data_IF_564836311505
#
_entry.id   IF_564836311505
#
_cell.length_a   1.000
_cell.length_b   1.000
_cell.length_c   1.000
_cell.angle_alpha   90.00
_cell.angle_beta   90.00
_cell.angle_gamma   90.00
#
_symmetry.space_group_name_H-M   'P 1'
#
loop_
_entity.id
_entity.type
_entity.pdbx_description
1 polymer ?
#
# COMPACT_ATOMS: atom_id res chain seq x y z
N UNK A 1 -6.90 42.56 13.57
CA UNK A 1 -6.61 41.82 12.22
C UNK A 1 -5.09 41.12 11.45
N UNK A 2 -3.80 41.84 12.39
CA UNK A 2 -2.66 41.10 11.75
C UNK A 2 -2.47 39.85 12.47
N UNK A 3 -3.12 39.20 13.18
CA UNK A 3 -3.28 37.53 13.48
C UNK A 3 -3.84 36.79 13.19
N UNK A 4 -4.32 36.88 12.18
CA UNK A 4 -5.66 36.23 11.14
C UNK A 4 -4.77 36.07 9.81
N UNK A 5 -4.09 36.76 9.59
CA UNK A 5 -2.72 36.41 8.48
C UNK A 5 -2.28 35.48 8.54
N UNK A 6 -1.41 35.59 9.54
CA UNK A 6 0.04 35.06 9.93
C UNK A 6 -0.94 33.59 10.23
N UNK A 7 -2.51 33.23 10.58
CA UNK A 7 -2.65 31.92 10.61
C UNK A 7 -3.13 31.27 9.47
N UNK A 8 -3.68 32.23 8.30
CA UNK A 8 -3.96 31.44 7.23
C UNK A 8 -2.41 30.90 6.21
N UNK A 9 -1.46 31.79 6.29
CA UNK A 9 -0.66 31.68 5.79
C UNK A 9 0.57 30.31 6.51
N UNK A 10 0.30 29.69 7.61
CA UNK A 10 0.76 28.91 8.58
C UNK A 10 -0.08 27.65 8.24
N UNK A 11 -1.98 27.59 8.13
CA UNK A 11 -2.43 26.63 7.52
C UNK A 11 -2.10 26.72 5.77
N UNK A 12 -1.54 27.52 5.06
CA UNK A 12 -1.63 27.31 3.75
C UNK A 12 -0.17 26.05 3.72
N UNK A 13 1.07 26.67 4.56
CA UNK A 13 2.08 26.15 4.34
C UNK A 13 2.04 24.46 4.92
N UNK A 14 1.02 23.97 5.65
CA UNK A 14 0.73 22.82 5.95
C UNK A 14 -0.16 21.76 5.28
N UNK A 15 -0.61 22.41 4.38
CA UNK A 15 -1.38 21.18 3.40
C UNK A 15 -0.40 20.91 1.90
N UNK A 16 0.46 21.70 2.00
CA UNK A 16 1.75 21.64 0.65
C UNK A 16 2.82 20.56 1.28
N UNK A 17 2.63 19.47 2.23
CA UNK A 17 3.21 19.05 3.11
C UNK A 17 2.76 17.55 2.92
N UNK A 18 1.06 17.34 2.79
CA UNK A 18 0.77 16.36 2.77
C UNK A 18 0.14 15.60 1.25
N UNK A 19 0.60 16.27 -0.03
CA UNK A 19 -0.03 16.04 -1.00
C UNK A 19 0.69 15.12 -2.16
N UNK A 20 1.86 13.95 -1.27
CA UNK A 20 2.54 13.50 -1.98
C UNK A 20 2.36 11.66 -1.71
N UNK A 21 1.01 11.27 -1.83
CA UNK A 21 0.88 10.17 -1.15
C UNK A 21 -0.84 9.87 -1.71
N UNK A 22 -1.37 10.13 -2.58
CA UNK A 22 -3.01 9.50 -3.06
C UNK A 22 -2.98 9.03 -4.80
N UNK A 23 -3.54 7.54 -5.30
CA UNK A 23 -3.34 7.10 -6.11
C UNK A 23 -4.58 7.90 -7.67
N UNK A 24 -4.12 7.75 -8.57
CA UNK A 24 -4.84 8.76 -9.46
C UNK A 24 -6.20 8.30 -9.51
N UNK A 25 -6.71 7.72 -8.91
CA UNK A 25 -8.41 7.82 -9.10
C UNK A 25 -9.37 8.22 -8.82
N UNK A 26 -8.97 8.89 -7.73
CA UNK A 26 -9.90 9.54 -6.51
C UNK A 26 -9.92 11.64 -7.24
N UNK A 27 -9.07 11.95 -8.14
CA UNK A 27 -8.91 13.37 -8.77
C UNK A 27 -10.10 13.16 -10.11
N UNK A 28 -10.32 12.41 -10.59
CA UNK A 28 -11.84 12.46 -11.56
C UNK A 28 -13.42 12.44 -10.76
N UNK A 29 -13.31 11.89 -9.45
CA UNK A 29 -14.28 11.93 -8.52
C UNK A 29 -14.59 13.33 -7.65
N UNK A 30 -13.68 14.30 -7.62
CA UNK A 30 -13.52 15.29 -6.66
C UNK A 30 -14.15 16.32 -7.85
N UNK A 31 -13.20 16.69 -8.98
CA UNK A 31 -13.49 17.63 -10.02
C UNK A 31 -15.15 17.45 -10.57
N UNK A 32 -15.71 16.41 -10.68
CA UNK A 32 -17.24 16.14 -10.87
C UNK A 32 -17.88 16.62 -10.30
N UNK A 33 -17.39 16.63 -8.35
CA UNK A 33 -18.64 17.51 -7.64
C UNK A 33 -18.66 18.62 -6.98
N UNK A 34 -17.43 19.46 -7.93
CA UNK A 34 -17.44 21.05 -7.67
C UNK A 34 -18.06 21.83 -9.09
N UNK A 35 -18.57 21.08 -10.14
CA UNK A 35 -19.84 21.45 -11.50
C UNK A 35 -21.66 20.88 -11.02
N UNK A 36 -21.39 20.07 -9.74
CA UNK A 36 -22.84 20.29 -10.04
C UNK A 36 -23.30 20.71 -8.57
N UNK A 37 -23.30 22.09 -8.59
CA UNK A 37 -24.26 22.54 -7.23
C UNK A 37 -24.88 23.30 -7.81
N UNK A 38 -26.86 23.13 -7.78
CA UNK A 38 -27.68 23.78 -8.59
C UNK A 38 -27.46 24.99 -7.94
N UNK A 39 -27.58 25.84 -9.17
CA UNK A 39 -27.95 27.24 -8.58
C UNK A 39 -29.15 27.61 -8.33
N UNK A 40 -29.61 27.87 -7.25
CA UNK A 40 -30.50 28.43 -6.28
C UNK A 40 -30.22 28.92 -4.47
N UNK A 41 -30.47 30.10 -4.37
CA UNK A 41 -31.20 30.26 -3.37
C UNK A 41 -30.61 29.95 -1.75
N UNK A 42 -29.26 30.18 -1.60
CA UNK A 42 -28.89 30.75 -0.52
C UNK A 42 -28.18 32.03 -0.20
N UNK A 43 -28.46 33.54 -0.48
CA UNK A 43 -28.19 34.46 -0.18
C UNK A 43 -29.39 34.94 -0.14
N UNK A 44 -30.44 35.02 0.29
CA UNK A 44 -31.10 36.17 0.05
C UNK A 44 -31.63 36.23 2.01
N UNK A 45 -31.00 36.88 2.40
CA UNK A 45 -31.14 37.82 3.94
C UNK A 45 -29.77 38.32 4.58
N UNK A 46 -29.55 39.62 3.90
CA UNK A 46 -28.73 40.83 5.14
C UNK A 46 -28.81 41.91 3.59
N UNK A 47 -29.01 42.74 3.43
CA UNK A 47 -28.87 44.06 2.15
C UNK A 47 -27.69 44.71 2.36
N UNK A 48 -26.75 43.94 1.71
CA UNK A 48 -26.14 44.39 0.54
C UNK A 48 -25.71 43.81 0.02
N UNK A 49 -26.44 44.01 -1.36
CA UNK A 49 -26.09 43.48 -2.93
C UNK A 49 -24.73 43.43 -3.11
N UNK A 50 -23.68 42.68 -2.96
CA UNK A 50 -22.50 42.36 -3.78
C UNK A 50 -22.90 41.09 -4.93
N UNK A 51 -23.53 41.67 -5.51
CA UNK A 51 -23.26 40.77 -7.02
C UNK A 51 -22.45 40.49 -7.30
N UNK A 52 -21.56 39.39 -7.05
CA UNK A 52 -20.52 39.02 -7.60
C UNK A 52 -21.05 38.66 -9.34
N UNK A 53 -20.30 39.80 -9.73
CA UNK A 53 -20.24 39.25 -11.51
C UNK A 53 -20.09 38.22 -12.30
N UNK A 54 -20.70 37.49 -12.79
CA UNK A 54 -20.42 36.37 -13.68
C UNK A 54 -19.18 35.99 -13.94
N UNK A 55 -18.78 36.85 -14.08
CA UNK A 55 -17.48 37.46 -14.73
C UNK A 55 -16.17 36.58 -13.91
N UNK A 56 -16.47 37.05 -12.33
CA UNK A 56 -15.17 36.64 -11.21
C UNK A 56 -15.71 34.99 -11.29
N UNK A 57 -17.34 34.33 -11.49
CA UNK A 57 -17.33 32.70 -11.53
C UNK A 57 -16.85 32.27 -12.64
N UNK A 58 -16.68 32.62 -13.83
CA UNK A 58 -16.36 32.51 -15.06
C UNK A 58 -14.46 32.53 -14.89
N UNK A 59 -13.95 33.73 -14.70
CA UNK A 59 -12.55 33.48 -14.45
C UNK A 59 -12.43 32.29 -12.85
N UNK A 60 -12.60 32.47 -11.94
CA UNK A 60 -12.47 31.24 -11.08
C UNK A 60 -12.65 29.80 -12.06
N UNK A 61 -13.40 29.58 -12.40
CA UNK A 61 -13.26 28.26 -13.49
C UNK A 61 -12.55 27.73 -14.46
N UNK A 62 -11.86 29.30 -14.80
CA UNK A 62 -10.67 29.17 -16.03
C UNK A 62 -9.28 28.87 -15.15
N UNK A 63 -9.20 29.82 -13.92
CA UNK A 63 -8.15 28.95 -13.55
C UNK A 63 -8.14 28.02 -12.21
N UNK A 64 -9.33 27.78 -12.02
CA UNK A 64 -9.38 25.77 -11.66
C UNK A 64 -9.11 25.02 -12.74
N UNK A 65 -9.66 25.22 -13.65
CA UNK A 65 -9.19 24.11 -15.13
C UNK A 65 -7.79 24.42 -15.64
N UNK A 66 -6.79 25.36 -15.82
CA UNK A 66 -5.44 25.70 -15.71
C UNK A 66 -4.94 24.99 -14.33
N UNK A 67 -5.47 25.41 -13.42
CA UNK A 67 -4.84 24.17 -12.23
C UNK A 67 -4.45 23.37 -12.51
N UNK A 68 -5.51 22.51 -12.80
CA UNK A 68 -5.75 21.52 -12.94
C UNK A 68 -5.20 20.33 -14.25
N UNK A 69 -4.90 21.43 -14.96
CA UNK A 69 -3.81 20.76 -16.07
C UNK A 69 -2.92 21.08 -16.22
N UNK A 70 -2.54 22.45 -15.33
CA UNK A 70 -0.78 22.16 -14.23
C UNK A 70 -0.75 20.82 -13.55
N UNK A 71 -1.21 20.44 -13.46
CA UNK A 71 -0.99 19.39 -12.06
C UNK A 71 -1.02 17.82 -12.65
N UNK A 72 -2.38 17.86 -13.55
CA UNK A 72 -1.94 16.66 -14.54
C UNK A 72 -0.61 16.93 -15.62
N UNK A 73 -0.29 17.54 -16.27
CA UNK A 73 0.99 17.94 -16.92
C UNK A 73 2.36 17.41 -15.92
N UNK A 74 2.29 18.34 -14.49
CA UNK A 74 3.14 17.84 -13.36
C UNK A 74 3.12 16.44 -13.06
N UNK A 75 2.21 16.07 -13.16
CA UNK A 75 1.74 14.20 -12.06
C UNK A 75 2.60 13.30 -13.70
N UNK A 76 2.11 13.84 -14.86
CA UNK A 76 2.75 13.07 -16.17
C UNK A 76 4.35 12.88 -16.41
N UNK A 77 4.57 14.35 -16.45
CA UNK A 77 6.40 14.69 -16.28
C UNK A 77 6.61 13.86 -15.18
N UNK A 78 6.16 13.51 -14.09
CA UNK A 78 6.81 13.10 -12.77
C UNK A 78 6.91 11.45 -13.20
N UNK A 79 6.18 10.84 -13.87
CA UNK A 79 5.68 9.35 -14.27
C UNK A 79 7.26 9.20 -15.14
N UNK A 80 7.20 10.05 -16.41
CA UNK A 80 8.11 10.08 -17.54
C UNK A 80 9.23 9.85 -16.91
N UNK A 81 9.87 10.78 -15.63
CA UNK A 81 11.00 10.61 -15.13
C UNK A 81 11.43 9.58 -14.42
N UNK A 82 10.24 8.69 -13.79
CA UNK A 82 10.33 7.88 -13.06
C UNK A 82 10.67 6.73 -14.06
N UNK A 83 9.94 6.65 -15.19
CA UNK A 83 10.24 5.73 -16.52
C UNK A 83 11.42 5.33 -16.50
N UNK A 84 12.12 6.89 -17.18
CA UNK A 84 13.27 7.31 -17.40
C UNK A 84 14.36 6.44 -16.69
N UNK A 85 13.87 6.80 -15.24
CA UNK A 85 14.68 6.62 -14.10
C UNK A 85 14.84 4.51 -14.29
N UNK A 86 13.70 4.02 -14.47
CA UNK A 86 13.79 2.80 -14.17
C UNK A 86 14.65 2.26 -15.67
N UNK A 87 14.76 2.73 -17.01
CA UNK A 87 14.85 2.57 -17.72
C UNK A 87 17.02 2.44 -18.09
N UNK A 88 17.22 3.73 -17.21
CA UNK A 88 18.66 4.04 -16.94
C UNK A 88 19.17 2.77 -16.08
N UNK A 89 18.49 2.60 -14.69
CA UNK A 89 18.72 1.39 -14.06
C UNK A 89 19.08 0.04 -14.46
N UNK A 90 17.89 -0.21 -15.13
CA UNK A 90 18.09 -1.66 -15.65
C UNK A 90 19.20 -1.44 -17.09
N UNK A 91 19.37 -0.11 -17.73
CA UNK A 91 20.91 -0.46 -18.47
C UNK A 91 21.62 -0.65 -17.87
N UNK A 92 22.16 0.05 -16.53
CA UNK A 92 23.37 0.14 -16.05
C UNK A 92 23.05 -1.39 -15.32
N UNK A 93 22.14 -2.15 -14.68
CA UNK A 93 22.39 -3.96 -14.62
C UNK A 93 22.92 -4.28 -15.62
N UNK A 94 22.39 -4.28 -16.98
CA UNK A 94 22.62 -4.74 -18.16
C UNK A 94 24.04 -4.91 -18.74
N UNK A 95 24.12 -3.49 -18.36
CA UNK A 95 26.11 -3.17 -18.40
C UNK A 95 26.79 -3.88 -17.33
N UNK A 96 26.47 -4.23 -16.06
CA UNK A 96 27.06 -4.62 -15.32
C UNK A 96 27.44 -6.05 -15.60
N UNK A 97 26.32 -6.72 -16.35
CA UNK A 97 26.01 -8.04 -16.19
C UNK A 97 27.47 -8.54 -17.80
N UNK A 98 27.30 -7.26 -18.53
CA UNK A 98 27.87 -7.68 -19.57
C UNK A 98 29.52 -7.49 -19.12
N UNK A 99 29.85 -6.78 -18.35
CA UNK A 99 31.50 -6.84 -18.12
C UNK A 99 31.82 -7.63 -16.80
N UNK A 100 30.62 -8.29 -16.05
CA UNK A 100 30.58 -9.68 -15.31
C UNK A 100 31.06 -10.73 -15.81
N UNK A 101 30.03 -11.30 -17.23
CA UNK A 101 30.26 -12.12 -18.19
C UNK A 101 31.47 -12.30 -18.80
N UNK A 102 32.11 -10.71 -19.59
CA UNK A 102 33.28 -10.45 -20.01
C UNK A 102 34.63 -10.80 -19.11
N UNK A 103 34.83 -10.25 -17.74
CA UNK A 103 35.86 -10.79 -17.23
C UNK A 103 35.70 -12.35 -16.59
N UNK A 104 34.48 -12.71 -16.85
CA UNK A 104 34.60 -14.45 -16.06
C UNK A 104 35.09 -15.06 -17.84
N UNK A 105 34.88 -14.65 -18.86
CA UNK A 105 35.64 -15.04 -20.11
C UNK A 105 37.50 -15.03 -19.59
N UNK A 106 37.46 -13.83 -19.47
CA UNK A 106 38.88 -13.45 -19.35
C UNK A 106 39.38 -14.32 -17.84
N UNK A 107 39.12 -14.72 -17.35
CA UNK A 107 39.20 -15.65 -16.20
C UNK A 107 39.15 -16.97 -16.95
N UNK A 108 38.68 -17.50 -17.28
CA UNK A 108 38.64 -18.73 -17.60
C UNK A 108 39.97 -18.80 -19.32
N UNK A 109 39.89 -18.16 -19.83
CA UNK A 109 41.09 -17.92 -20.73
C UNK A 109 42.32 -18.00 -20.12
N UNK A 110 42.49 -17.03 -19.01
CA UNK A 110 43.75 -17.19 -18.40
C UNK A 110 44.06 -18.63 -17.62
N UNK A 111 43.22 -19.34 -17.04
CA UNK A 111 42.82 -20.81 -16.42
C UNK A 111 43.30 -21.23 -17.41
N UNK A 112 42.77 -21.54 -18.64
CA UNK A 112 42.86 -22.49 -20.03
C UNK A 112 44.07 -22.22 -20.04
N UNK A 113 45.24 -21.27 -20.13
CA UNK A 113 46.65 -21.00 -19.93
C UNK A 113 47.18 -20.91 -19.60
N UNK A 114 47.02 -20.71 -18.40
CA UNK A 114 47.69 -21.66 -17.09
C UNK A 114 47.69 -23.39 -17.00
N UNK A 115 46.60 -23.65 -17.43
CA UNK A 115 46.92 -25.24 -17.71
C UNK A 115 47.66 -25.82 -18.60
N UNK A 116 47.51 -25.25 -19.88
CA UNK A 116 48.30 -25.05 -21.38
C UNK A 116 49.60 -25.12 -21.10
N UNK A 117 50.10 -23.99 -19.93
CA UNK A 117 51.41 -24.31 -19.30
C UNK A 117 52.03 -25.01 -18.40
N UNK A 118 51.26 -25.27 -17.73
CA UNK A 118 51.48 -26.68 -17.00
C UNK A 118 51.28 -27.71 -17.50
N UNK A 119 50.58 -27.93 -18.52
CA UNK A 119 50.61 -28.93 -19.89
C UNK A 119 52.03 -29.20 -20.19
N UNK A 120 52.45 -28.36 -20.82
CA UNK A 120 53.67 -28.01 -21.41
C UNK A 120 54.98 -28.19 -20.73
N UNK A 121 54.98 -27.81 -19.41
CA UNK A 121 56.07 -28.07 -17.79
C UNK A 121 55.77 -30.06 -18.11
N UNK A 122 55.04 -30.25 -18.10
CA UNK A 122 54.57 -31.71 -18.03
C UNK A 122 54.87 -32.64 -19.26
N UNK A 123 54.55 -31.93 -20.19
CA UNK A 123 55.40 -32.64 -21.28
C UNK A 123 56.82 -32.50 -21.57
N UNK A 124 57.19 -31.39 -21.43
CA UNK A 124 59.38 -31.55 -21.05
C UNK A 124 59.36 -32.14 -20.00
N UNK A 125 58.90 -31.98 -18.62
CA UNK A 125 59.26 -33.29 -17.77
C UNK A 125 59.27 -34.61 -18.13
N UNK A 126 58.36 -35.35 -18.99
CA UNK A 126 58.08 -36.32 -19.43
C UNK A 126 59.23 -36.57 -20.54
N UNK A 127 59.59 -35.44 -21.67
CA UNK A 127 60.81 -35.89 -22.35
C UNK A 127 61.83 -35.73 -22.05
N UNK A 128 62.14 -35.28 -20.78
CA UNK A 128 63.70 -35.68 -19.62
C UNK A 128 63.26 -37.09 -19.52
N UNK A 129 63.11 -38.12 -20.40
CA UNK A 129 63.67 -39.48 -20.13
C UNK A 129 64.97 -38.90 -19.10
N UNK A 130 64.04 -39.99 -17.66
CA UNK A 130 65.29 -39.91 -16.50
C UNK A 130 66.50 -40.06 -17.27
N UNK A 131 67.98 -39.48 -17.21
CA UNK A 131 69.04 -39.63 -17.77
C UNK A 131 69.46 -40.92 -17.23
N UNK A 132 70.19 -41.74 -18.91
CA UNK A 132 70.42 -42.74 -18.68
C UNK A 132 71.44 -43.13 -17.90
N UNK A 133 71.59 -41.80 -17.54
CA UNK A 133 73.08 -41.12 -16.70
C UNK A 133 72.65 -42.11 -15.15
N UNK A 134 71.23 -42.11 -14.85
CA UNK A 134 70.76 -42.47 -13.77
C UNK A 134 71.06 -44.51 -13.10
N UNK A 135 70.84 -44.76 -14.62
CA UNK A 135 70.57 -46.21 -14.76
C UNK A 135 72.12 -46.88 -14.79
N UNK A 136 73.21 -45.99 -15.31
CA UNK A 136 74.75 -46.12 -15.35
C UNK A 136 75.17 -46.13 -13.79
N UNK A 137 74.74 -45.12 -13.23
CA UNK A 137 75.40 -44.86 -12.17
C UNK A 137 74.82 -45.50 -11.24
N UNK A 138 73.79 -46.86 -11.43
CA UNK A 138 73.30 -47.87 -10.01
C UNK A 138 74.10 -48.96 -10.45
N UNK A 139 75.22 -49.25 -11.45
CA UNK A 139 75.99 -50.18 -12.15
C UNK A 139 77.65 -49.85 -11.53
N UNK A 140 78.04 -48.89 -10.92
CA UNK A 140 79.49 -48.35 -10.72
C UNK A 140 79.35 -48.90 -9.16
N UNK A 141 80.34 -49.56 -8.91
CA UNK A 141 80.37 -49.40 -7.10
C UNK A 141 81.81 -48.92 -7.32
N UNK A 142 81.52 -47.50 -6.14
CA UNK A 142 82.75 -47.28 -5.35
C UNK A 142 83.13 -45.36 -5.36
N UNK A 143 82.29 -44.27 -5.58
CA UNK A 143 82.62 -43.09 -5.44
C UNK A 143 81.96 -42.03 -4.64
N UNK A 144 82.32 -41.44 -3.22
CA UNK A 144 82.16 -40.09 -2.71
C UNK A 144 80.88 -39.32 -3.90
N UNK A 145 80.97 -39.36 -4.72
CA UNK A 145 80.26 -38.79 -5.22
C UNK A 145 78.51 -39.42 -5.36
N UNK A 146 78.81 -41.16 -5.38
CA UNK A 146 77.29 -41.73 -5.70
C UNK A 146 76.60 -41.84 -3.56
N UNK A 147 77.43 -41.83 -2.91
CA UNK A 147 76.88 -41.53 -1.25
C UNK A 147 76.37 -39.65 -1.65
N UNK A 148 76.85 -38.50 -2.07
CA UNK A 148 76.23 -37.20 -2.28
C UNK A 148 74.80 -37.34 -3.13
N UNK A 149 74.82 -37.98 -4.24
CA UNK A 149 73.80 -38.38 -4.96
C UNK A 149 72.78 -38.71 -4.12
N UNK A 150 72.51 -40.13 -3.60
CA UNK A 150 72.24 -40.57 -2.96
C UNK A 150 71.17 -39.57 -1.41
N UNK A 151 72.17 -38.90 -0.92
CA UNK A 151 71.75 -37.81 0.31
C UNK A 151 70.56 -37.03 -0.49
N UNK A 152 71.28 -36.27 -1.98
CA UNK A 152 70.05 -35.29 -2.39
C UNK A 152 69.22 -35.84 -2.85
N UNK A 153 69.11 -37.29 -3.72
CA UNK A 153 67.83 -37.61 -3.51
C UNK A 153 66.63 -38.20 -2.51
N UNK A 154 67.13 -38.37 -1.20
CA UNK A 154 66.83 -38.58 0.17
C UNK A 154 66.22 -37.14 0.56
N UNK A 155 66.92 -35.66 -0.02
CA UNK A 155 66.76 -34.74 0.83
C UNK A 155 65.27 -34.50 -0.53
N UNK A 156 65.39 -34.55 -1.97
CA UNK A 156 64.34 -34.35 -2.58
C UNK A 156 63.19 -35.30 -2.48
N UNK A 157 63.44 -36.53 -1.92
CA UNK A 157 62.14 -37.45 -1.78
C UNK A 157 61.49 -36.81 -0.47
N UNK A 158 62.30 -36.18 0.46
CA UNK A 158 61.62 -35.75 2.02
C UNK A 158 60.92 -34.22 1.55
N UNK A 159 61.49 -33.35 0.69
CA UNK A 159 60.72 -31.97 0.18
C UNK A 159 59.49 -32.59 -0.93
N UNK A 160 59.61 -33.36 -1.52
CA UNK A 160 58.37 -34.17 -2.07
C UNK A 160 56.66 -34.38 -1.35
N UNK A 161 57.56 -35.31 -0.19
CA UNK A 161 56.61 -35.71 0.29
C UNK A 161 56.03 -34.49 1.46
N UNK A 162 56.93 -33.37 1.74
CA UNK A 162 56.03 -32.37 2.47
C UNK A 162 55.47 -31.50 1.62
N UNK A 163 56.02 -31.18 0.41
CA UNK A 163 55.19 -30.72 -0.60
C UNK A 163 53.58 -31.65 -0.79
N UNK A 164 53.58 -32.66 -0.60
CA UNK A 164 52.40 -33.31 -0.90
C UNK A 164 51.45 -33.06 0.40
N UNK A 165 52.35 -33.02 1.51
CA UNK A 165 51.13 -33.40 2.96
C UNK A 165 50.64 -31.11 2.80
N UNK A 166 51.47 -30.28 2.38
CA UNK A 166 51.47 -29.27 2.55
C UNK A 166 50.01 -28.83 1.25
N UNK A 167 49.84 -29.57 -0.34
CA UNK A 167 48.83 -29.03 -1.18
C UNK A 167 47.96 -29.99 -0.50
N UNK A 168 47.68 -31.39 0.49
CA UNK A 168 46.95 -31.56 0.81
C UNK A 168 46.02 -30.57 1.79
N UNK A 169 46.55 -30.22 2.75
CA UNK A 169 46.46 -29.02 4.04
C UNK A 169 45.79 -28.14 3.09
N UNK A 170 46.53 -27.46 2.25
CA UNK A 170 46.03 -26.27 1.09
C UNK A 170 44.17 -26.69 0.15
N UNK A 171 44.18 -28.20 0.28
CA UNK A 171 43.15 -28.21 -0.62
C UNK A 171 41.77 -28.24 0.45
N UNK A 172 41.89 -28.96 1.73
CA UNK A 172 40.97 -28.79 3.16
C UNK A 172 40.92 -27.47 3.79
N UNK A 173 41.69 -26.57 3.54
CA UNK A 173 41.62 -25.37 3.74
C UNK A 173 40.48 -24.67 2.86
N UNK A 174 40.58 -25.05 1.82
CA UNK A 174 39.89 -24.37 0.19
C UNK A 174 38.35 -24.57 0.28
N UNK A 175 38.56 -26.52 0.83
CA UNK A 175 37.07 -27.18 1.15
C UNK A 175 36.49 -26.09 2.30
N UNK A 176 37.15 -25.69 2.80
CA UNK A 176 36.29 -25.21 4.37
C UNK A 176 36.18 -23.96 4.16
N UNK A 177 36.89 -23.20 3.82
CA UNK A 177 36.41 -21.54 3.17
C UNK A 177 35.06 -21.65 2.22
N UNK A 178 35.17 -22.77 1.15
CA UNK A 178 34.15 -22.93 0.33
C UNK A 178 32.86 -23.19 1.30
N UNK A 179 32.74 -24.17 2.05
CA UNK A 179 31.67 -24.62 2.96
C UNK A 179 31.28 -23.24 3.60
N UNK A 180 32.26 -22.66 4.56
CA UNK A 180 31.83 -21.31 5.03
C UNK A 180 31.08 -20.02 3.86
N UNK A 181 31.78 -20.14 2.60
CA UNK A 181 31.02 -18.89 1.93
C UNK A 181 29.85 -19.43 1.54
N UNK A 182 29.73 -20.87 1.47
CA UNK A 182 28.45 -21.16 1.22
C UNK A 182 27.08 -21.38 2.19
N UNK A 183 27.43 -21.39 3.37
CA UNK A 183 26.79 -21.04 4.73
C UNK A 183 26.34 -19.69 4.96
N UNK A 184 27.45 -18.76 4.19
CA UNK A 184 27.03 -17.53 4.36
C UNK A 184 26.15 -17.09 3.51
N UNK A 185 26.42 -16.98 2.19
CA UNK A 185 25.58 -16.72 1.45
C UNK A 185 23.95 -17.56 1.72
N UNK A 186 23.84 -18.55 1.67
CA UNK A 186 22.80 -18.77 2.33
C UNK A 186 21.98 -17.69 3.37
N UNK A 187 22.59 -17.63 4.96
CA UNK A 187 22.03 -16.75 5.50
C UNK A 187 21.82 -15.71 4.92
N UNK A 188 22.77 -15.04 3.97
CA UNK A 188 22.50 -13.86 3.68
C UNK A 188 20.95 -13.76 2.77
N UNK A 189 20.61 -14.55 1.71
CA UNK A 189 19.55 -14.94 1.30
C UNK A 189 18.29 -15.05 2.32
N UNK A 190 18.73 -15.57 3.30
CA UNK A 190 17.62 -16.14 4.56
C UNK A 190 17.54 -14.81 4.81
N UNK A 191 17.94 -13.70 5.50
CA UNK A 191 18.19 -12.54 5.81
C UNK A 191 17.21 -11.69 5.13
N UNK A 192 17.62 -10.99 3.96
CA UNK A 192 17.06 -10.45 3.26
C UNK A 192 15.27 -10.86 2.60
N UNK A 193 15.36 -12.03 2.39
CA UNK A 193 14.02 -12.52 1.92
C UNK A 193 13.26 -12.23 3.22
N UNK A 194 13.35 -12.56 4.59
CA UNK A 194 12.82 -12.01 5.97
C UNK A 194 12.56 -10.37 5.76
N UNK A 195 13.90 -9.78 5.49
CA UNK A 195 13.68 -8.27 5.35
C UNK A 195 12.89 -7.70 4.20
N UNK A 196 12.79 -8.45 2.99
CA UNK A 196 11.71 -8.35 2.10
C UNK A 196 10.53 -8.31 2.63
N UNK A 197 9.88 -9.45 3.19
CA UNK A 197 8.71 -9.70 3.51
C UNK A 197 8.00 -8.82 4.80
N UNK A 198 9.03 -8.72 5.43
CA UNK A 198 8.40 -7.80 6.57
C UNK A 198 8.26 -6.24 5.88
N UNK A 199 9.37 -6.09 5.49
CA UNK A 199 8.68 -4.63 4.46
C UNK A 199 7.84 -4.72 3.47
N UNK A 200 7.03 -5.78 3.34
CA UNK A 200 5.59 -6.13 2.34
C UNK A 200 4.73 -5.92 3.60
N UNK A 201 4.98 -6.51 4.85
CA UNK A 201 3.77 -6.61 5.52
C UNK A 201 3.61 -5.34 6.06
N UNK A 202 4.63 -4.52 6.56
CA UNK A 202 4.50 -3.17 7.29
C UNK A 202 3.40 -1.93 6.41
N UNK A 203 4.01 -2.80 4.98
CA UNK A 203 3.06 -1.81 4.02
C UNK A 203 1.74 -2.44 4.16
N UNK A 204 1.61 -3.26 3.49
CA UNK A 204 0.12 -4.36 3.95
C UNK A 204 -0.60 -3.83 5.33
N UNK A 205 0.18 -3.79 6.39
CA UNK A 205 -0.76 -3.39 7.55
C UNK A 205 -0.81 -1.63 7.69
N UNK A 206 0.28 -0.82 7.14
CA UNK A 206 -0.29 0.95 6.86
C UNK A 206 -1.15 1.20 5.66
N UNK A 207 -1.85 -0.32 4.94
CA UNK A 207 -2.96 0.27 3.97
C UNK A 207 -3.89 0.01 4.38
N UNK A 208 -4.05 -1.48 5.88
CA UNK A 208 -5.27 -1.38 6.21
C UNK A 208 -5.40 -0.44 7.13
N UNK A 209 -4.67 -0.22 8.44
CA UNK A 209 -4.45 1.06 9.15
C UNK A 209 -5.45 2.03 8.47
N UNK A 210 -4.68 2.75 7.62
CA UNK A 210 -5.73 3.75 6.87
C UNK A 210 -6.98 3.39 6.19
N UNK A 211 -6.90 2.60 5.90
CA UNK A 211 -8.83 1.71 5.71
C UNK A 211 -9.19 1.96 7.36
N UNK A 212 -8.87 1.53 8.37
CA UNK A 212 -9.48 1.22 9.08
C UNK A 212 -9.84 3.10 10.01
N UNK A 213 -8.62 3.42 9.95
CA UNK A 213 -8.56 4.79 10.43
C UNK A 213 -9.91 5.39 9.77
N UNK A 214 -9.92 5.28 8.50
CA UNK A 214 -10.72 6.28 7.75
C UNK A 214 -12.28 5.72 7.73
N UNK A 215 -12.87 4.06 8.33
CA UNK A 215 -14.02 4.00 8.82
C UNK A 215 -14.00 4.25 9.91
N UNK A 216 -13.55 4.15 11.07
CA UNK A 216 -13.62 4.66 12.19
C UNK A 216 -13.79 6.20 12.66
N UNK A 217 -13.30 7.06 11.63
CA UNK A 217 -13.88 8.39 11.22
C UNK A 217 -14.61 8.62 11.24
N UNK A 218 -15.44 7.96 9.96
CA UNK A 218 -17.00 7.89 9.67
C UNK A 218 -17.56 7.21 10.24
N UNK A 219 -17.44 6.56 11.14
CA UNK A 219 -18.56 5.35 12.07
C UNK A 219 -17.87 5.94 13.88
N UNK A 220 -17.18 6.98 14.23
CA UNK A 220 -16.80 7.55 15.29
C UNK A 220 -18.45 8.34 16.06
N UNK A 221 -18.81 8.82 14.80
CA UNK A 221 -20.59 9.69 15.74
C UNK A 221 -21.83 8.26 15.86
N UNK A 222 -21.22 7.14 15.32
CA UNK A 222 -22.65 6.22 15.44
C UNK A 222 -23.14 6.08 16.57
N UNK A 223 -22.82 6.39 17.72
CA UNK A 223 -23.07 6.01 19.41
C UNK A 223 -23.60 7.33 19.71
N UNK A 224 -23.29 8.14 19.34
CA UNK A 224 -23.75 9.35 20.06
C UNK A 224 -24.99 9.53 18.74
N UNK A 225 -25.26 9.54 17.39
CA UNK A 225 -25.92 9.62 16.84
C UNK A 225 -27.27 8.99 17.09
N UNK A 226 -27.32 7.98 17.77
CA UNK A 226 -28.29 6.59 18.34
C UNK A 226 -29.12 7.27 19.76
N UNK A 227 -28.00 7.65 20.61
CA UNK A 227 -28.74 8.61 21.30
C UNK A 227 -29.69 9.92 20.85
N UNK A 228 -29.31 10.65 20.00
CA UNK A 228 -29.92 11.99 19.41
C UNK A 228 -31.22 11.61 18.75
N UNK A 229 -31.54 10.39 18.13
CA UNK A 229 -32.80 9.94 17.49
C UNK A 229 -33.32 9.33 18.83
N UNK A 230 -33.31 9.54 19.70
CA UNK A 230 -34.37 9.32 21.07
C UNK A 230 -35.03 10.69 21.08
N UNK A 231 -33.95 11.75 21.27
CA UNK A 231 -34.05 12.80 21.04
C UNK A 231 -35.22 12.68 19.73
N UNK A 232 -35.05 12.86 19.15
CA UNK A 232 -35.69 12.96 18.06
C UNK A 232 -37.72 11.94 17.99
N UNK A 233 -37.39 11.03 18.51
CA UNK A 233 -38.87 10.32 18.75
C UNK A 233 -39.57 11.32 19.57
N UNK A 234 -39.09 11.26 20.33
CA UNK A 234 -39.81 12.49 21.57
C UNK A 234 -40.59 13.77 20.73
N UNK A 235 -39.59 13.73 19.88
CA UNK A 235 -40.25 15.14 19.52
C UNK A 235 -41.60 14.94 18.49
N UNK A 236 -41.14 13.79 18.15
CA UNK A 236 -42.50 13.15 16.87
C UNK A 236 -43.24 12.68 17.70
N UNK A 237 -43.24 12.34 18.98
CA UNK A 237 -44.19 12.08 20.00
C UNK A 237 -45.06 13.15 20.41
N UNK A 238 -44.09 14.43 20.61
CA UNK A 238 -44.69 15.75 20.92
C UNK A 238 -45.77 16.30 20.36
N UNK A 239 -45.42 16.44 18.66
CA UNK A 239 -46.28 16.53 17.64
C UNK A 239 -47.00 15.70 16.91
N UNK A 240 -47.33 14.36 17.34
CA UNK A 240 -48.47 13.21 17.36
C UNK A 240 -49.53 13.52 18.57
N UNK A 241 -49.19 13.92 20.08
CA UNK A 241 -49.82 14.18 20.59
C UNK A 241 -50.59 15.17 20.68
N UNK A 242 -50.02 16.32 19.82
CA UNK A 242 -51.21 17.81 19.76
C UNK A 242 -51.46 18.12 18.18
N UNK A 243 -51.75 16.61 17.47
CA UNK A 243 -52.17 16.94 15.99
C UNK A 243 -53.38 17.97 15.90
N UNK A 244 -54.08 18.04 16.99
CA UNK A 244 -55.44 18.95 17.21
C UNK A 244 -54.99 20.27 17.14
N UNK A 245 -53.79 20.81 17.38
CA UNK A 245 -52.98 22.45 17.26
C UNK A 245 -52.54 22.36 16.21
N UNK A 246 -52.77 21.61 15.00
CA UNK A 246 -52.25 22.01 14.01
C UNK A 246 -53.31 22.87 13.00
N UNK A 247 -52.89 23.84 13.05
CA UNK A 247 -53.83 25.23 12.05
C UNK A 247 -54.00 26.42 13.15
N UNK A 248 -53.91 25.86 14.30
CA UNK A 248 -54.07 26.85 15.33
C UNK A 248 -52.69 27.83 15.26
N UNK A 249 -52.66 29.02 15.65
CA UNK A 249 -51.70 29.56 16.09
C UNK A 249 -50.90 29.42 17.30
N UNK A 250 -50.48 28.24 16.80
CA UNK A 250 -49.68 27.97 18.03
C UNK A 250 -48.15 28.03 18.22
N UNK A 251 -47.61 29.02 18.52
CA UNK A 251 -46.06 29.04 18.50
C UNK A 251 -45.29 28.06 18.97
N UNK A 252 -45.15 27.40 20.03
CA UNK A 252 -44.92 26.47 20.69
C UNK A 252 -44.56 24.64 19.50
N UNK A 253 -46.24 24.24 18.69
CA UNK A 253 -46.46 23.81 17.97
C UNK A 253 -45.25 24.11 16.80
N UNK A 254 -45.65 24.90 16.06
CA UNK A 254 -44.68 25.50 14.93
C UNK A 254 -43.30 25.43 14.93
N UNK A 255 -42.43 25.77 16.34
CA UNK A 255 -41.52 26.16 16.64
C UNK A 255 -40.58 24.94 16.83
N UNK A 256 -41.66 23.67 17.44
CA UNK A 256 -40.88 22.39 17.40
C UNK A 256 -41.36 21.58 16.30
N UNK A 257 -41.70 21.88 14.89
CA UNK A 257 -41.78 21.70 13.47
C UNK A 257 -40.66 22.04 13.14
N UNK A 258 -39.95 23.35 13.49
CA UNK A 258 -38.94 23.81 13.05
C UNK A 258 -37.17 23.05 13.10
N UNK A 259 -37.71 23.02 15.02
CA UNK A 259 -36.51 22.19 15.59
C UNK A 259 -36.43 20.73 15.02
N UNK A 260 -37.61 20.08 14.56
CA UNK A 260 -37.12 19.01 14.07
C UNK A 260 -36.49 18.87 12.69
N UNK A 261 -37.50 19.94 11.76
CA UNK A 261 -36.51 19.86 10.35
C UNK A 261 -34.71 20.08 10.26
N UNK A 262 -34.42 21.12 11.71
CA UNK A 262 -33.35 21.62 11.61
C UNK A 262 -32.45 20.46 12.32
N UNK A 263 -32.84 19.53 13.34
CA UNK A 263 -32.19 18.25 13.54
C UNK A 263 -32.12 17.13 12.35
N UNK A 264 -33.60 17.03 11.46
CA UNK A 264 -32.99 16.20 9.95
C UNK A 264 -32.07 16.20 9.40
N UNK A 265 -31.96 17.87 9.48
CA UNK A 265 -30.94 18.53 8.48
C UNK A 265 -29.79 18.24 8.62
N UNK A 266 -29.18 18.48 10.22
CA UNK A 266 -27.93 18.07 10.83
C UNK A 266 -27.56 16.66 10.41
N UNK A 267 -28.84 15.74 10.56
CA UNK A 267 -28.79 14.24 10.43
C UNK A 267 -28.23 13.97 9.54
N UNK A 268 -28.89 14.26 8.58
CA UNK A 268 -28.60 14.14 6.52
C UNK A 268 -27.11 14.55 6.61
N UNK A 269 -26.95 16.03 6.89
CA UNK A 269 -25.73 16.14 6.78
C UNK A 269 -24.12 15.36 7.14
N UNK A 270 -24.53 14.72 8.35
CA UNK A 270 -23.61 13.96 8.49
C UNK A 270 -23.81 12.09 7.98
N UNK A 271 -24.45 12.44 7.16
CA UNK A 271 -24.86 10.97 6.07
C UNK A 271 -25.66 10.05 6.84
N UNK A 272 -26.83 10.75 7.67
CA UNK A 272 -27.57 9.77 8.47
C UNK A 272 -29.23 10.05 7.86
N UNK A 273 -29.39 8.54 7.30
CA UNK A 273 -30.38 9.22 6.39
C UNK A 273 -31.99 7.92 6.96
N UNK A 274 -33.10 8.57 7.19
CA UNK A 274 -34.13 7.87 7.54
C UNK A 274 -34.42 6.73 6.25
N UNK A 275 -34.67 6.04 6.98
CA UNK A 275 -35.76 4.62 6.78
C UNK A 275 -36.99 5.04 6.98
N UNK A 276 -38.11 4.78 6.44
CA UNK A 276 -39.51 4.88 6.18
C UNK A 276 -40.15 3.87 5.40
N UNK A 277 -40.03 2.60 5.39
CA UNK A 277 -40.21 1.50 4.34
C UNK A 277 -42.36 1.36 4.41
N UNK A 278 -42.43 2.33 4.28
CA UNK A 278 -44.07 2.02 4.26
C UNK A 278 -44.70 1.59 2.86
N UNK A 279 -45.16 0.28 3.40
CA UNK A 279 -45.44 -0.33 1.69
C UNK A 279 -44.49 -0.68 0.65
N UNK A 280 -43.33 -1.09 1.99
CA UNK A 280 -41.97 -1.47 0.92
C UNK A 280 -42.25 -2.83 1.04
N UNK A 281 -41.58 -3.70 0.54
CA UNK A 281 -41.14 -5.02 0.80
C UNK A 281 -40.20 -5.68 2.57
N UNK A 282 -40.26 -6.04 3.10
CA UNK A 282 -39.65 -6.21 4.21
C UNK A 282 -38.42 -7.05 3.60
N UNK A 283 -37.59 -6.39 4.37
CA UNK A 283 -35.73 -6.65 4.05
C UNK A 283 -35.17 -6.79 5.58
N UNK A 284 -35.02 -8.15 6.15
CA UNK A 284 -34.36 -8.13 7.23
C UNK A 284 -33.12 -7.85 7.89
N UNK A 285 -32.27 -7.19 6.81
CA UNK A 285 -31.47 -6.37 7.16
C UNK A 285 -31.22 -4.70 7.73
N UNK A 286 -32.77 -4.50 7.28
CA UNK A 286 -32.86 -2.96 7.05
C UNK A 286 -34.32 -2.59 8.54
N UNK A 287 -35.01 -3.56 9.07
CA UNK A 287 -36.44 -3.62 9.45
C UNK A 287 -36.50 -5.00 10.32
N UNK A 288 -37.06 -4.28 11.07
CA UNK A 288 -37.25 -5.47 12.95
C UNK A 288 -38.91 -5.83 12.68
N UNK A 289 -39.73 -6.69 12.75
CA UNK A 289 -41.26 -6.65 12.38
C UNK A 289 -41.81 -7.27 13.52
N UNK A 290 -42.25 -6.39 14.31
CA UNK A 290 -42.91 -6.11 15.43
C UNK A 290 -44.26 -7.51 15.56
N UNK A 291 -44.99 -6.90 14.65
CA UNK A 291 -46.18 -7.60 15.09
C UNK A 291 -46.59 -8.05 13.24
N UNK A 292 -47.44 -8.93 13.03
CA UNK A 292 -48.54 -9.13 11.64
C UNK A 292 -49.75 -8.82 11.42
N UNK A 293 -49.91 -7.83 10.47
CA UNK A 293 -51.06 -7.41 10.20
C UNK A 293 -52.32 -7.74 9.26
N UNK A 294 -53.71 -8.51 9.54
CA UNK A 294 -54.12 -9.24 8.49
C UNK A 294 -54.91 -8.05 7.28
N UNK A 295 -54.01 -7.54 6.23
CA UNK A 295 -54.20 -6.95 5.41
C UNK A 295 -54.87 -7.24 3.95
N UNK A 296 -55.80 -7.41 3.66
CA UNK A 296 -56.51 -8.09 2.39
C UNK A 296 -55.72 -6.97 0.77
N UNK A 297 -55.48 -5.90 1.26
CA UNK A 297 -55.29 -4.61 0.56
C UNK A 297 -53.46 -4.60 -0.30
N UNK A 298 -52.57 -5.54 0.77
CA UNK A 298 -51.33 -5.69 0.42
C UNK A 298 -51.18 -6.60 0.21
N UNK A 299 -49.70 -7.25 -0.43
CA UNK A 299 -49.15 -7.97 -0.70
C UNK A 299 -48.22 -8.58 0.55
N UNK A 300 -48.60 -10.09 0.91
CA UNK A 300 -48.12 -10.56 1.92
C UNK A 300 -46.59 -10.66 2.18
N UNK A 301 -46.08 -10.21 2.91
CA UNK A 301 -44.51 -9.65 3.63
C UNK A 301 -44.03 -8.21 3.31
N UNK A 302 -45.12 -7.90 2.83
CA UNK A 302 -44.70 -5.90 2.86
C UNK A 302 -45.20 -5.21 4.08
N UNK A 303 -44.45 -4.15 4.24
CA UNK A 303 -44.86 -3.59 5.42
C UNK A 303 -46.24 -2.65 5.30
N UNK A 304 -47.11 -3.35 6.29
CA UNK A 304 -48.44 -2.23 6.74
C UNK A 304 -47.96 -0.90 7.18
N UNK A 305 -47.48 -1.11 8.62
CA UNK A 305 -47.35 0.74 9.30
C UNK A 305 -46.00 0.31 9.85
N UNK A 306 -45.07 1.74 9.83
CA UNK A 306 -43.39 1.78 10.62
C UNK A 306 -43.97 2.52 12.28
N UNK A 307 -43.82 1.66 12.98
CA UNK A 307 -44.24 1.86 14.42
C UNK A 307 -43.25 2.54 14.94
N UNK A 308 -42.06 3.02 14.19
CA UNK A 308 -41.02 3.15 14.90
C UNK A 308 -40.16 3.73 13.75
N UNK A 309 -39.43 4.88 13.04
CA UNK A 309 -38.59 4.90 12.40
C UNK A 309 -37.12 4.88 12.03
N UNK A 310 -36.87 4.07 11.13
CA UNK A 310 -35.52 3.30 11.22
C UNK A 310 -34.35 4.57 10.74
N UNK A 311 -32.81 4.59 11.64
CA UNK A 311 -31.80 5.30 10.67
C UNK A 311 -30.84 4.40 10.65
N UNK A 312 -29.95 5.05 8.98
CA UNK A 312 -29.01 4.28 8.62
C UNK A 312 -27.95 5.18 8.43
N UNK A 313 -26.55 5.57 8.81
CA UNK A 313 -24.89 6.10 8.44
C UNK A 313 -24.69 5.01 7.68
N UNK A 314 -24.47 5.83 6.20
CA UNK A 314 -23.68 5.16 4.58
C UNK A 314 -24.58 3.61 4.55
N UNK A 315 -23.76 2.88 4.35
CA UNK A 315 -24.36 1.59 4.24
C UNK A 315 -24.58 0.78 5.32
N UNK A 316 -24.58 1.28 7.23
CA UNK A 316 -24.21 0.75 7.97
C UNK A 316 -26.09 0.89 8.73
N UNK A 317 -26.69 0.24 9.17
CA UNK A 317 -27.92 0.77 10.07
C UNK A 317 -27.22 0.79 11.50
N UNK A 318 -28.09 2.31 12.03
CA UNK A 318 -28.01 2.39 13.02
C UNK A 318 -28.96 2.25 13.97
N UNK A 319 -30.23 1.96 13.44
CA UNK A 319 -31.57 1.66 14.20
C UNK A 319 -32.40 0.88 13.04
N UNK A 320 -32.81 -0.21 13.18
CA UNK A 320 -33.88 -0.69 12.39
C UNK A 320 -35.37 0.04 12.63
N UNK A 321 -35.88 -0.33 11.56
CA UNK A 321 -37.27 0.30 11.53
C UNK A 321 -38.29 -0.81 12.21
N UNK A 322 -39.08 -0.46 12.92
CA UNK A 322 -40.13 -1.33 13.37
C UNK A 322 -41.19 -1.07 12.94
N UNK A 323 -41.36 -2.34 11.87
CA UNK A 323 -42.68 -2.63 11.46
C UNK A 323 -43.49 -3.52 11.69
N UNK A 324 -45.10 -3.37 11.11
CA UNK A 324 -45.73 -4.45 11.43
C UNK A 324 -45.94 -4.90 9.78
N UNK A 325 -45.88 -6.74 9.59
CA UNK A 325 -45.93 -6.90 8.53
C UNK A 325 -47.13 -7.48 7.96
N UNK A 326 -47.57 -7.12 6.45
CA UNK A 326 -48.36 -7.75 5.80
C UNK A 326 -48.56 -9.41 6.12
N UNK A 327 -49.71 -9.89 6.60
CA UNK A 327 -50.14 -11.66 5.79
C UNK A 327 -51.12 -11.58 5.48
N UNK A 328 -51.73 -12.45 4.28
CA UNK A 328 -52.95 -13.00 3.89
C UNK A 328 -53.30 -13.69 4.44
N UNK A 329 -54.45 -13.07 4.90
CA UNK A 329 -55.27 -14.56 6.14
C UNK A 329 -56.36 -14.99 4.95
#
# INVERSE_FOLDING_TARGET
>A
MKSFATLVIRAAKTQNIVSTALPKNLLQSRVCAFTQIPKNNFWKNNGQDNEVKDEEVEELEKLTKQRMESETAKNQQQQEQAELKKQKEAEEKAKKQKEDEEWLKQQELKDKKREEEVRKIREKDAEKKLPESVELLLKMEGEPAKKKILHLFEQLKEKAQTLEQENKLLAEQKTAYQTQTTTWQEKAKELHNITENTLKDMELMRIRLEKEKEQTKIFAISKFAGEVLEVNDNIERALNANKELAGKENGLFEGTIMTQKILEQILQRNGIVKLNPEGEKFDPNFHDALCQVPDPTKESGSVAFVAQTGYKIYDRVLRPAKVGVTYKN
#
